data_IF_874769195546
#
_entry.id   IF_874769195546
#
_cell.length_a   1.000
_cell.length_b   1.000
_cell.length_c   1.000
_cell.angle_alpha   90.00
_cell.angle_beta   90.00
_cell.angle_gamma   90.00
#
_symmetry.space_group_name_H-M   'P 1'
#
loop_
_entity.id
_entity.type
_entity.pdbx_description
1 polymer ?
#
# COMPACT_ATOMS: atom_id res chain seq x y z
N UNK A 1 -61.55 -14.93 32.10
CA UNK A 1 -60.44 -15.66 32.50
C UNK A 1 -59.56 -15.56 31.14
N UNK A 2 -58.89 -13.73 30.88
CA UNK A 2 -58.09 -13.77 29.88
C UNK A 2 -56.49 -14.49 30.30
N UNK A 3 -56.36 -15.54 29.60
CA UNK A 3 -54.53 -15.91 30.30
C UNK A 3 -53.75 -14.99 29.25
N UNK A 4 -52.68 -14.10 30.22
CA UNK A 4 -52.18 -13.10 29.53
C UNK A 4 -50.20 -13.73 29.20
N UNK A 5 -50.72 -14.31 27.27
CA UNK A 5 -49.41 -14.79 27.12
C UNK A 5 -48.61 -13.48 27.35
N UNK A 6 -47.45 -14.18 28.45
CA UNK A 6 -46.37 -13.36 28.64
C UNK A 6 -45.51 -13.45 26.81
N UNK A 7 -45.67 -11.74 26.37
CA UNK A 7 -44.77 -11.40 25.28
C UNK A 7 -43.28 -11.80 25.24
N UNK A 8 -42.54 -12.74 24.43
CA UNK A 8 -41.41 -13.19 24.38
C UNK A 8 -40.65 -12.21 24.21
N UNK A 9 -40.07 -11.79 24.69
CA UNK A 9 -38.58 -10.92 24.70
C UNK A 9 -37.19 -11.24 24.04
N UNK A 10 -37.59 -11.09 22.73
CA UNK A 10 -35.78 -11.45 22.14
C UNK A 10 -34.98 -10.26 22.12
N UNK A 11 -34.15 -10.58 21.67
CA UNK A 11 -33.12 -9.55 21.85
C UNK A 11 -32.28 -8.99 20.18
N UNK A 12 -32.62 -8.05 20.11
CA UNK A 12 -32.32 -7.47 19.19
C UNK A 12 -33.14 -7.13 17.98
N UNK A 13 -34.45 -7.58 18.19
CA UNK A 13 -35.82 -7.05 17.92
C UNK A 13 -36.32 -5.52 18.09
N UNK A 14 -36.23 -4.82 16.99
CA UNK A 14 -36.62 -3.33 17.07
C UNK A 14 -38.47 -3.55 16.04
N UNK A 15 -39.23 -2.38 17.38
CA UNK A 15 -40.49 -2.66 16.69
C UNK A 15 -40.39 -1.32 16.32
N UNK A 16 -41.40 -0.59 15.55
CA UNK A 16 -42.26 0.67 14.75
C UNK A 16 -43.51 0.80 14.10
N UNK A 17 -44.17 1.34 14.41
CA UNK A 17 -45.32 1.95 13.25
C UNK A 17 -44.81 2.11 12.57
N UNK A 18 -45.22 2.39 11.42
CA UNK A 18 -44.95 3.03 9.80
C UNK A 18 -45.90 4.06 9.89
N UNK A 19 -45.62 5.11 8.71
CA UNK A 19 -46.61 5.88 8.05
C UNK A 19 -48.00 5.62 7.79
N UNK A 20 -48.30 4.31 7.40
CA UNK A 20 -49.50 3.14 7.34
C UNK A 20 -50.00 3.57 8.39
N UNK A 21 -49.70 3.25 9.45
CA UNK A 21 -49.95 2.28 10.66
C UNK A 21 -49.86 0.87 10.95
N UNK A 22 -49.08 0.69 9.73
CA UNK A 22 -48.66 -0.80 10.49
C UNK A 22 -47.22 -0.97 11.20
N UNK A 23 -47.38 -2.11 11.83
CA UNK A 23 -46.43 -2.59 12.45
C UNK A 23 -45.18 -3.29 11.83
N UNK A 24 -43.64 -2.70 11.96
CA UNK A 24 -43.00 -3.14 11.46
C UNK A 24 -41.85 -3.63 12.55
N UNK A 25 -41.28 -5.07 12.09
CA UNK A 25 -40.11 -5.17 12.85
C UNK A 25 -38.78 -5.39 11.84
N UNK A 26 -38.10 -5.46 12.79
CA UNK A 26 -36.11 -4.91 12.32
C UNK A 26 -35.95 -6.27 13.05
N UNK A 27 -34.46 -6.49 12.36
CA UNK A 27 -33.49 -7.10 13.69
C UNK A 27 -32.43 -6.41 13.36
N UNK A 28 -32.40 -5.56 14.53
CA UNK A 28 -31.14 -4.43 14.95
C UNK A 28 -29.91 -5.11 16.04
N UNK A 29 -28.62 -5.59 15.33
CA UNK A 29 -27.31 -5.74 16.63
C UNK A 29 -26.42 -4.01 16.15
N UNK A 30 -25.80 -4.38 17.47
CA UNK A 30 -25.05 -3.34 17.54
C UNK A 30 -25.09 -1.73 16.08
N UNK A 31 -25.93 -1.25 16.80
CA UNK A 31 -26.72 -0.06 16.27
C UNK A 31 -27.19 0.01 14.98
N UNK A 32 -26.69 -1.00 13.90
CA UNK A 32 -26.75 -1.58 12.72
C UNK A 32 -28.36 -1.97 12.27
N UNK A 33 -29.30 -2.12 11.86
CA UNK A 33 -30.40 -2.32 11.14
C UNK A 33 -30.35 -3.53 10.23
N UNK A 34 -30.42 -4.69 10.44
CA UNK A 34 -29.86 -5.62 9.12
C UNK A 34 -30.96 -6.02 8.28
N UNK A 35 -32.30 -6.22 8.84
CA UNK A 35 -33.09 -6.81 8.05
C UNK A 35 -34.47 -6.55 8.70
N UNK A 36 -35.57 -6.96 7.86
CA UNK A 36 -37.21 -7.17 8.22
C UNK A 36 -36.88 -8.64 8.86
N UNK A 37 -37.98 -8.31 10.11
CA UNK A 37 -38.45 -9.60 10.77
C UNK A 37 -39.93 -9.70 10.36
N UNK A 38 -40.48 -10.89 9.24
CA UNK A 38 -41.75 -11.06 8.54
C UNK A 38 -42.14 -11.62 9.89
N UNK A 39 -44.28 -11.40 9.64
CA UNK A 39 -44.93 -12.26 10.34
C UNK A 39 -44.91 -11.65 12.32
N UNK A 40 -45.88 -12.36 12.70
CA UNK A 40 -45.83 -12.02 14.34
C UNK A 40 -44.61 -13.13 15.08
N UNK A 41 -44.09 -12.44 16.14
CA UNK A 41 -43.05 -13.05 17.01
C UNK A 41 -43.65 -13.97 17.55
N UNK A 42 -42.86 -14.98 16.86
CA UNK A 42 -43.17 -16.78 17.25
C UNK A 42 -43.33 -17.37 16.09
N UNK A 43 -43.74 -16.74 15.58
CA UNK A 43 -44.52 -17.37 13.99
C UNK A 43 -43.33 -18.21 13.32
N UNK A 44 -43.46 -19.20 12.49
CA UNK A 44 -42.35 -19.79 11.61
C UNK A 44 -41.98 -18.96 10.47
N UNK A 45 -42.16 -17.68 10.25
CA UNK A 45 -41.12 -17.00 9.19
C UNK A 45 -40.08 -15.94 9.66
N UNK A 46 -41.03 -15.61 11.22
CA UNK A 46 -40.14 -14.74 12.41
C UNK A 46 -38.59 -15.58 13.14
N UNK A 47 -39.35 -16.51 13.41
CA UNK A 47 -38.41 -17.49 14.22
C UNK A 47 -37.19 -17.65 12.98
N UNK A 48 -37.46 -17.86 11.64
CA UNK A 48 -36.52 -18.42 10.63
C UNK A 48 -35.79 -17.29 10.60
N UNK A 49 -36.57 -16.14 10.01
CA UNK A 49 -35.74 -15.00 9.63
C UNK A 49 -34.48 -14.37 10.91
N UNK A 50 -35.10 -14.55 12.49
CA UNK A 50 -34.84 -14.54 13.26
C UNK A 50 -33.44 -14.89 13.48
N UNK A 51 -33.82 -16.27 13.24
CA UNK A 51 -32.46 -16.86 13.71
C UNK A 51 -31.30 -17.17 12.45
N UNK A 52 -31.68 -16.80 11.21
CA UNK A 52 -30.62 -16.49 10.04
C UNK A 52 -29.81 -15.53 10.58
N UNK A 53 -30.54 -14.34 11.54
CA UNK A 53 -29.79 -13.12 11.76
C UNK A 53 -29.03 -13.59 13.01
N UNK A 54 -29.19 -14.34 13.23
CA UNK A 54 -28.58 -14.53 14.78
C UNK A 54 -27.25 -15.45 14.32
N UNK A 55 -27.30 -16.05 13.67
CA UNK A 55 -26.19 -17.25 13.36
C UNK A 55 -25.32 -16.28 12.97
N UNK A 56 -25.01 -15.04 12.79
CA UNK A 56 -24.50 -14.53 11.92
C UNK A 56 -23.76 -14.38 10.36
N UNK A 57 -24.39 -15.82 9.77
CA UNK A 57 -24.60 -15.70 8.51
C UNK A 57 -25.78 -14.73 8.12
N UNK A 58 -25.31 -13.83 7.41
CA UNK A 58 -26.37 -13.23 5.91
C UNK A 58 -26.53 -14.40 5.79
N UNK A 59 -27.73 -14.11 5.09
CA UNK A 59 -28.07 -15.33 3.70
C UNK A 59 -27.75 -14.43 2.79
N UNK A 60 -26.51 -14.84 2.43
CA UNK A 60 -25.61 -14.85 1.16
C UNK A 60 -26.76 -14.49 0.85
N UNK A 61 -27.81 -14.15 0.16
CA UNK A 61 -28.55 -13.82 -0.97
C UNK A 61 -27.34 -14.39 -1.93
N UNK A 62 -27.32 -15.69 -2.22
CA UNK A 62 -26.35 -16.28 -3.65
C UNK A 62 -26.84 -15.67 -4.78
N UNK A 63 -26.32 -13.96 -4.99
CA UNK A 63 -26.50 -13.44 -6.24
C UNK A 63 -25.70 -14.18 -6.95
N UNK A 64 -26.63 -14.75 -8.10
CA UNK A 64 -26.21 -15.54 -8.91
C UNK A 64 -24.99 -14.55 -9.82
N UNK A 65 -24.45 -14.60 -9.63
CA UNK A 65 -22.90 -14.05 -10.60
C UNK A 65 -23.79 -14.19 -12.29
N UNK A 66 -24.14 -13.70 -12.94
CA UNK A 66 -24.41 -13.20 -14.48
C UNK A 66 -23.09 -13.94 -14.62
N UNK A 67 -23.23 -14.76 -15.73
CA UNK A 67 -21.70 -15.43 -15.90
C UNK A 67 -20.68 -14.26 -16.81
N UNK A 68 -21.69 -13.36 -17.34
CA UNK A 68 -20.80 -12.39 -18.06
C UNK A 68 -20.67 -10.96 -16.98
N UNK A 69 -20.59 -10.99 -15.69
CA UNK A 69 -20.61 -10.02 -14.80
C UNK A 69 -19.03 -9.58 -14.95
N UNK A 70 -18.65 -8.29 -14.73
CA UNK A 70 -17.51 -8.11 -14.18
C UNK A 70 -16.71 -8.84 -12.65
N UNK A 71 -17.64 -9.08 -11.71
CA UNK A 71 -17.46 -9.33 -10.57
C UNK A 71 -17.10 -11.19 -10.95
N UNK A 72 -17.96 -11.80 -11.51
CA UNK A 72 -17.51 -13.50 -12.19
C UNK A 72 -16.32 -13.55 -12.62
N UNK A 73 -16.31 -12.39 -13.61
CA UNK A 73 -14.29 -12.51 -14.38
C UNK A 73 -13.43 -11.98 -13.32
N UNK A 74 -13.06 -11.49 -11.94
CA UNK A 74 -12.77 -11.39 -11.33
C UNK A 74 -12.62 -12.35 -10.27
N UNK A 75 -13.44 -13.27 -10.28
CA UNK A 75 -13.69 -14.69 -9.11
C UNK A 75 -12.71 -15.46 -9.96
N UNK A 76 -13.16 -15.62 -11.18
CA UNK A 76 -12.43 -16.62 -12.08
C UNK A 76 -10.87 -15.95 -12.29
N UNK A 77 -10.38 -14.90 -12.42
CA UNK A 77 -9.12 -14.23 -12.61
C UNK A 77 -8.41 -14.89 -10.74
N UNK A 78 -9.48 -14.15 -9.92
CA UNK A 78 -8.75 -14.68 -8.90
C UNK A 78 -8.38 -16.44 -8.19
N UNK A 79 -8.85 -16.93 -8.87
CA UNK A 79 -8.92 -18.64 -9.03
C UNK A 79 -7.63 -18.99 -10.21
N UNK A 80 -7.36 -18.19 -10.99
CA UNK A 80 -6.45 -17.99 -12.39
C UNK A 80 -4.81 -18.43 -11.93
N UNK A 81 -3.70 -19.04 -12.23
CA UNK A 81 -2.74 -19.09 -12.31
C UNK A 81 -2.00 -17.21 -12.30
N UNK A 82 -2.87 -16.64 -12.91
CA UNK A 82 -1.85 -15.62 -13.06
C UNK A 82 -2.17 -14.01 -12.03
N UNK A 83 -2.81 -14.88 -11.14
CA UNK A 83 -3.47 -14.24 -10.10
C UNK A 83 -2.31 -14.99 -8.68
N UNK A 84 -2.32 -16.29 -8.36
CA UNK A 84 -2.04 -17.21 -7.88
C UNK A 84 -0.80 -17.58 -7.47
N UNK A 85 -0.21 -17.27 -8.67
CA UNK A 85 1.83 -17.24 -8.59
C UNK A 85 2.17 -15.80 -8.36
N UNK A 86 1.34 -15.10 -8.19
CA UNK A 86 2.10 -13.75 -7.60
C UNK A 86 2.18 -13.58 -6.13
N UNK A 87 3.12 -13.01 -5.66
CA UNK A 87 3.72 -12.55 -4.38
C UNK A 87 2.47 -12.33 -3.54
N UNK A 88 2.30 -12.71 -2.28
CA UNK A 88 1.34 -12.21 -1.62
C UNK A 88 1.25 -10.49 -1.44
N UNK A 89 2.46 -9.90 -0.99
CA UNK A 89 2.20 -8.34 -0.90
C UNK A 89 1.25 -8.31 -2.47
N UNK A 90 1.51 -8.29 -3.75
CA UNK A 90 1.24 -7.81 -4.97
C UNK A 90 -0.18 -8.61 -4.75
N UNK A 91 -0.77 -9.64 -4.35
CA UNK A 91 -2.18 -10.30 -4.56
C UNK A 91 -3.24 -9.23 -3.41
N UNK A 92 -2.21 -8.76 -2.43
CA UNK A 92 -2.53 -8.03 -1.73
C UNK A 92 -2.91 -6.69 -2.40
N UNK A 93 -2.26 -6.25 -3.00
CA UNK A 93 -2.27 -4.91 -3.75
C UNK A 93 -3.49 -4.96 -4.83
N UNK A 94 -3.50 -6.58 -5.85
CA UNK A 94 -4.35 -6.41 -6.73
C UNK A 94 -5.72 -5.83 -5.56
N UNK A 95 -6.13 -6.73 -4.96
CA UNK A 95 -7.36 -6.86 -4.14
C UNK A 95 -7.86 -5.60 -3.94
N UNK A 96 -6.67 -4.73 -3.71
CA UNK A 96 -7.12 -3.34 -2.99
C UNK A 96 -7.42 -2.38 -4.14
N UNK A 97 -6.80 -2.63 -5.19
CA UNK A 97 -7.66 -1.48 -6.68
C UNK A 97 -8.73 -2.37 -7.01
N UNK A 98 -9.05 -3.63 -7.19
CA UNK A 98 -10.18 -4.83 -7.57
C UNK A 98 -11.56 -4.26 -7.13
N UNK A 99 -11.26 -4.66 -5.55
CA UNK A 99 -12.44 -4.30 -4.61
C UNK A 99 -13.15 -3.83 -4.47
N UNK A 100 -12.83 -2.26 -4.56
CA UNK A 100 -13.81 -0.87 -4.94
C UNK A 100 -13.90 -0.87 -6.39
N UNK A 101 -13.49 -1.28 -7.47
CA UNK A 101 -14.23 -1.19 -8.46
C UNK A 101 -15.25 -2.08 -8.57
N UNK A 102 -14.85 -3.75 -8.34
CA UNK A 102 -16.23 -4.74 -8.39
C UNK A 102 -17.25 -4.41 -7.73
N UNK A 103 -17.52 -3.50 -6.27
CA UNK A 103 -18.28 -3.28 -5.43
C UNK A 103 -19.07 -1.98 -6.23
N UNK A 104 -18.59 -1.23 -7.00
CA UNK A 104 -19.24 -0.35 -7.92
C UNK A 104 -19.82 -0.61 -9.40
N UNK A 105 -18.85 -1.58 -10.14
CA UNK A 105 -19.08 -1.88 -11.42
C UNK A 105 -18.99 -3.66 -11.79
N UNK A 106 -19.35 -4.20 -10.50
CA UNK A 106 -19.13 -6.13 -10.47
C UNK A 106 -20.27 -5.70 -11.27
N UNK A 107 -21.66 -5.52 -11.08
CA UNK A 107 -22.61 -6.35 -11.79
C UNK A 107 -22.83 -5.94 -13.07
N UNK A 108 -22.24 -5.26 -14.05
CA UNK A 108 -22.37 -4.76 -15.09
C UNK A 108 -21.28 -5.91 -16.17
N UNK A 109 -22.05 -5.67 -17.56
CA UNK A 109 -21.26 -7.29 -18.31
C UNK A 109 -19.79 -6.75 -18.64
N UNK A 110 -18.63 -7.89 -18.43
CA UNK A 110 -17.41 -7.41 -18.63
C UNK A 110 -17.10 -7.59 -19.76
N UNK A 111 -18.17 -7.96 -20.72
CA UNK A 111 -17.69 -8.41 -22.51
C UNK A 111 -18.32 -6.80 -23.23
N UNK A 112 -19.33 -6.78 -22.27
CA UNK A 112 -19.67 -5.04 -23.01
C UNK A 112 -19.15 -4.17 -22.24
N UNK A 113 -17.79 -3.73 -22.41
CA UNK A 113 -17.05 -2.76 -21.53
C UNK A 113 -16.33 -2.30 -22.73
N UNK A 114 -16.67 -1.28 -22.75
CA UNK A 114 -15.34 -0.38 -24.13
C UNK A 114 -14.57 0.20 -22.84
N UNK A 115 -13.66 0.83 -24.13
CA UNK A 115 -12.69 1.75 -23.94
C UNK A 115 -13.06 2.98 -23.25
N UNK A 116 -14.35 3.75 -23.85
CA UNK A 116 -14.81 4.75 -23.24
C UNK A 116 -15.26 4.56 -21.68
N UNK A 117 -15.69 3.63 -21.89
CA UNK A 117 -16.57 3.03 -20.56
C UNK A 117 -15.28 2.51 -19.20
N UNK A 118 -14.32 2.07 -19.88
CA UNK A 118 -13.03 2.32 -19.12
C UNK A 118 -12.80 3.43 -18.63
N UNK A 119 -12.19 3.97 -19.30
CA UNK A 119 -11.65 5.70 -19.31
C UNK A 119 -12.43 6.52 -18.24
N UNK A 120 -13.67 6.42 -18.25
CA UNK A 120 -14.64 7.16 -17.49
C UNK A 120 -14.74 6.55 -15.85
N UNK A 121 -14.33 5.96 -16.21
CA UNK A 121 -14.24 5.01 -15.09
C UNK A 121 -12.81 5.17 -13.68
N UNK A 122 -11.35 4.88 -15.08
CA UNK A 122 -10.25 5.37 -14.14
C UNK A 122 -10.49 6.99 -14.20
N UNK A 123 -11.07 7.62 -15.11
CA UNK A 123 -10.60 9.01 -15.18
C UNK A 123 -11.26 9.59 -13.38
N UNK A 124 -12.71 8.88 -13.06
CA UNK A 124 -13.27 9.48 -11.95
C UNK A 124 -12.86 8.95 -10.72
N UNK A 125 -11.90 7.81 -10.77
CA UNK A 125 -10.70 7.85 -9.69
C UNK A 125 -9.60 8.27 -9.48
N UNK A 126 -8.97 8.46 -11.07
CA UNK A 126 -7.73 9.21 -10.90
C UNK A 126 -7.88 10.73 -10.62
N UNK A 127 -8.63 11.46 -11.17
CA UNK A 127 -8.65 12.97 -11.12
C UNK A 127 -8.64 13.08 -9.57
N UNK A 128 -8.87 12.58 -8.30
CA UNK A 128 -8.45 12.73 -7.30
C UNK A 128 -6.99 11.99 -6.43
N UNK A 129 -7.15 10.30 -6.70
CA UNK A 129 -6.08 10.18 -6.96
C UNK A 129 -4.84 9.63 -8.12
N UNK A 130 -4.31 10.29 -8.66
CA UNK A 130 -3.77 9.88 -9.65
C UNK A 130 -3.15 8.39 -9.80
N UNK A 131 -2.23 8.17 -8.41
CA UNK A 131 -1.50 7.05 -7.82
C UNK A 131 -2.32 5.79 -8.32
N UNK A 132 -3.72 5.96 -7.45
CA UNK A 132 -4.77 4.93 -7.67
C UNK A 132 -5.21 4.70 -8.47
N UNK A 133 -5.75 5.67 -9.67
CA UNK A 133 -6.17 5.38 -11.01
C UNK A 133 -5.09 4.79 -11.76
N UNK A 134 -4.13 4.92 -11.68
CA UNK A 134 -2.95 4.38 -12.08
C UNK A 134 -2.93 2.50 -11.92
N UNK A 135 -2.84 2.93 -10.69
CA UNK A 135 -2.97 1.07 -9.91
C UNK A 135 -4.19 0.63 -10.36
N UNK A 136 -5.34 1.43 -10.59
CA UNK A 136 -6.59 0.42 -11.18
C UNK A 136 -6.31 0.04 -12.28
N UNK A 137 -5.52 1.15 -13.02
CA UNK A 137 -5.63 0.60 -14.70
C UNK A 137 -4.54 -0.66 -14.52
N UNK A 138 -3.83 -0.50 -13.92
CA UNK A 138 -2.59 -1.49 -14.59
C UNK A 138 -3.11 -3.04 -14.11
N UNK A 139 -3.91 -2.87 -12.67
CA UNK A 139 -4.11 -4.26 -12.35
C UNK A 139 -5.49 -4.83 -13.32
N UNK A 140 -6.66 -3.95 -13.58
CA UNK A 140 -8.29 -4.05 -14.45
C UNK A 140 -7.26 -4.34 -16.35
N UNK A 141 -6.53 -3.80 -16.56
CA UNK A 141 -5.37 -4.24 -17.50
C UNK A 141 -5.22 -5.98 -17.51
N UNK A 142 -4.53 -6.17 -16.35
CA UNK A 142 -4.70 -7.59 -16.12
C UNK A 142 -5.58 -8.98 -16.03
N UNK A 143 -6.84 -8.07 -15.36
CA UNK A 143 -8.05 -8.78 -15.10
C UNK A 143 -8.74 -8.69 -17.02
N UNK A 144 -8.80 -7.97 -18.10
CA UNK A 144 -8.65 -8.00 -19.17
C UNK A 144 -8.20 -9.22 -19.75
N UNK A 145 -6.73 -8.58 -20.08
CA UNK A 145 -6.21 -9.29 -20.25
C UNK A 145 -6.13 -11.26 -19.88
N UNK A 146 -6.45 -11.25 -18.88
CA UNK A 146 -7.16 -12.97 -18.84
C UNK A 146 -8.49 -13.50 -19.16
N UNK A 147 -9.25 -12.09 -19.11
CA UNK A 147 -10.68 -12.71 -20.21
C UNK A 147 -10.67 -12.37 -21.45
N UNK A 148 -9.55 -12.01 -22.17
CA UNK A 148 -8.80 -12.32 -23.78
C UNK A 148 -8.26 -13.68 -23.70
N UNK A 149 -7.34 -13.89 -22.50
CA UNK A 149 -6.92 -15.61 -22.84
C UNK A 149 -7.61 -16.59 -22.77
N UNK A 150 -8.77 -16.23 -21.87
CA UNK A 150 -10.17 -16.93 -21.80
C UNK A 150 -10.65 -16.79 -22.67
N UNK A 151 -11.03 -16.64 -23.50
CA UNK A 151 -11.98 -16.17 -25.29
C UNK A 151 -13.31 -15.50 -24.38
N UNK A 152 -13.18 -14.83 -23.29
CA UNK A 152 -14.61 -14.27 -23.30
C UNK A 152 -14.80 -13.26 -23.93
N UNK A 153 -13.12 -12.32 -24.06
CA UNK A 153 -13.29 -11.05 -25.16
C UNK A 153 -12.51 -11.03 -26.04
N UNK A 154 -12.34 -10.57 -27.28
CA UNK A 154 -11.46 -10.22 -28.33
C UNK A 154 -10.40 -9.34 -27.88
N UNK A 155 -10.93 -8.28 -27.18
CA UNK A 155 -9.84 -7.53 -26.77
C UNK A 155 -9.98 -6.99 -25.61
N UNK A 156 -8.99 -5.88 -25.33
CA UNK A 156 -8.76 -5.62 -23.83
C UNK A 156 -8.85 -4.02 -23.65
N UNK A 157 -9.99 -3.24 -23.17
CA UNK A 157 -10.50 -2.22 -23.48
C UNK A 157 -9.51 -1.29 -22.52
N UNK A 158 -8.54 -1.76 -21.86
CA UNK A 158 -7.94 -0.83 -20.79
C UNK A 158 -6.59 -0.64 -21.41
N UNK A 159 -6.57 -0.94 -22.72
CA UNK A 159 -5.49 -0.49 -23.20
C UNK A 159 -5.14 0.76 -24.30
N UNK A 160 -6.39 1.32 -24.61
CA UNK A 160 -6.76 2.69 -25.00
C UNK A 160 -6.27 3.54 -23.67
N UNK A 161 -6.49 3.01 -22.52
CA UNK A 161 -6.89 4.15 -21.04
C UNK A 161 -5.41 4.63 -20.76
N UNK A 162 -5.54 6.06 -21.05
CA UNK A 162 -3.85 6.84 -21.32
C UNK A 162 -3.58 6.67 -19.36
N UNK A 163 -2.46 6.57 -19.00
CA UNK A 163 -1.94 6.46 -17.74
C UNK A 163 -1.74 8.12 -17.41
N UNK A 164 -2.10 8.52 -15.74
CA UNK A 164 -2.02 9.42 -15.12
C UNK A 164 -0.53 9.78 -15.00
N UNK A 165 -0.42 11.66 -15.33
CA UNK A 165 1.15 12.13 -15.11
C UNK A 165 1.52 12.16 -13.15
N UNK A 166 2.25 11.52 -12.63
CA UNK A 166 2.40 11.32 -11.57
C UNK A 166 3.49 11.90 -11.64
N UNK A 167 3.67 12.80 -10.53
CA UNK A 167 5.50 13.39 -9.98
C UNK A 167 6.30 12.15 -9.28
N UNK A 168 7.60 12.54 -9.29
CA UNK A 168 8.27 12.00 -8.55
C UNK A 168 8.39 11.90 -7.36
N UNK A 169 8.74 10.96 -6.32
CA UNK A 169 9.06 11.63 -5.50
C UNK A 169 10.29 12.55 -4.82
N UNK A 170 10.53 13.60 -4.35
CA UNK A 170 10.64 14.04 -3.42
C UNK A 170 11.92 13.61 -3.00
N UNK A 171 13.31 14.22 -3.86
CA UNK A 171 14.51 14.05 -2.88
C UNK A 171 14.91 15.27 -1.93
N UNK A 172 14.80 14.27 -0.71
CA UNK A 172 15.47 15.14 0.49
C UNK A 172 16.52 16.24 0.26
N UNK A 173 16.63 17.98 0.20
CA UNK A 173 17.74 18.51 0.10
C UNK A 173 18.93 17.73 1.19
N UNK A 174 20.07 19.02 1.49
CA UNK A 174 20.95 18.90 2.91
C UNK A 174 20.34 19.78 4.26
N UNK A 175 19.37 20.92 3.68
CA UNK A 175 18.77 21.88 3.85
C UNK A 175 17.73 20.63 5.93
N UNK A 176 16.81 19.72 4.38
CA UNK A 176 15.83 19.01 4.92
C UNK A 176 16.62 18.18 5.82
N UNK A 177 17.17 17.51 5.76
CA UNK A 177 18.36 16.36 6.68
C UNK A 177 18.87 16.98 7.65
N UNK A 178 19.52 17.94 7.52
CA UNK A 178 19.90 18.85 8.77
C UNK A 178 19.21 19.39 9.63
N UNK A 179 17.49 20.30 9.01
CA UNK A 179 16.14 20.08 9.73
C UNK A 179 15.78 19.36 11.21
N UNK A 180 15.90 17.51 10.01
CA UNK A 180 15.32 16.11 10.60
C UNK A 180 16.40 16.13 11.98
N UNK A 181 17.79 16.28 11.64
CA UNK A 181 18.55 15.73 12.85
C UNK A 181 18.75 17.04 13.81
N UNK A 182 19.00 18.20 13.37
CA UNK A 182 18.16 19.15 14.85
C UNK A 182 17.56 18.84 15.46
N UNK A 183 15.91 18.73 14.64
CA UNK A 183 15.06 17.94 15.93
C UNK A 183 15.12 16.97 16.37
N UNK A 184 15.51 15.49 15.96
CA UNK A 184 15.97 14.58 16.18
C UNK A 184 17.68 14.13 16.55
N UNK A 185 18.18 14.24 18.12
CA UNK A 185 19.35 14.11 18.28
C UNK A 185 19.58 12.97 18.59
N UNK A 186 21.24 12.62 18.55
CA UNK A 186 21.17 10.94 18.59
C UNK A 186 21.08 10.49 19.67
N UNK A 187 20.54 9.05 19.81
CA UNK A 187 19.95 8.22 20.76
C UNK A 187 18.45 8.47 20.67
N UNK A 188 17.69 8.62 19.96
CA UNK A 188 16.46 8.89 19.58
C UNK A 188 16.24 7.60 18.56
N UNK A 189 15.12 7.16 18.71
CA UNK A 189 14.50 5.78 17.87
C UNK A 189 14.44 6.51 16.26
N UNK A 190 14.08 7.62 16.27
CA UNK A 190 13.63 8.65 15.14
C UNK A 190 15.07 8.73 14.15
N UNK A 191 16.17 9.00 14.98
CA UNK A 191 17.03 9.18 14.38
C UNK A 191 17.90 7.94 13.64
N UNK A 192 17.66 6.73 14.64
CA UNK A 192 18.17 5.71 14.42
C UNK A 192 17.60 5.65 13.00
N UNK A 193 16.04 5.44 12.97
CA UNK A 193 15.62 5.06 11.51
C UNK A 193 15.53 6.20 10.71
N UNK A 194 15.65 6.81 10.71
CA UNK A 194 16.67 7.57 9.41
C UNK A 194 17.93 7.61 9.25
N UNK A 195 18.61 7.20 10.08
CA UNK A 195 20.12 7.04 9.84
C UNK A 195 20.37 5.51 9.05
N UNK A 196 19.63 4.78 9.42
CA UNK A 196 19.46 3.48 8.27
C UNK A 196 18.75 3.95 7.05
N UNK A 197 17.76 4.08 7.17
CA UNK A 197 17.37 4.92 6.12
C UNK A 197 18.18 5.48 4.82
N UNK A 198 18.72 6.54 5.53
CA UNK A 198 19.77 7.48 4.50
C UNK A 198 21.23 7.19 4.37
N UNK A 199 21.65 6.24 4.92
CA UNK A 199 22.99 5.80 4.85
C UNK A 199 23.21 4.34 4.66
N UNK A 200 22.64 3.64 4.56
CA UNK A 200 22.35 2.29 3.97
C UNK A 200 21.46 2.09 2.75
N UNK A 201 20.74 3.45 2.14
CA UNK A 201 20.06 3.37 1.29
C UNK A 201 18.50 2.21 0.97
N UNK A 202 18.73 1.72 1.64
CA UNK A 202 17.58 0.38 1.34
C UNK A 202 16.00 1.06 1.96
N UNK A 203 15.24 0.21 1.11
CA UNK A 203 13.81 0.56 1.26
C UNK A 203 13.10 0.27 2.70
N UNK A 204 12.61 1.04 3.28
CA UNK A 204 11.57 0.94 4.57
C UNK A 204 11.19 -0.31 5.37
N UNK A 205 10.61 -1.49 4.03
CA UNK A 205 10.80 -2.96 4.44
C UNK A 205 11.69 -3.60 4.37
N UNK A 206 13.37 -2.90 3.81
CA UNK A 206 14.75 -3.70 3.88
C UNK A 206 15.35 -3.40 4.96
N UNK A 207 15.14 -2.27 5.66
CA UNK A 207 15.63 -1.87 6.97
C UNK A 207 14.77 -2.00 8.20
N UNK A 208 13.44 -2.52 7.76
CA UNK A 208 12.41 -3.35 9.14
C UNK A 208 12.92 -4.77 9.50
N UNK A 209 14.14 -5.21 8.56
CA UNK A 209 14.41 -6.49 8.56
C UNK A 209 15.87 -6.93 8.92
N UNK A 210 16.37 -5.65 8.76
CA UNK A 210 18.15 -5.86 9.33
C UNK A 210 18.22 -6.37 10.61
N UNK A 211 18.55 -7.28 11.08
CA UNK A 211 19.23 -7.69 11.93
C UNK A 211 20.66 -7.92 12.80
N UNK A 212 21.09 -7.95 14.09
CA UNK A 212 22.40 -7.49 13.98
C UNK A 212 23.06 -8.76 13.39
N UNK A 213 22.79 -9.72 13.57
CA UNK A 213 23.57 -10.90 12.86
C UNK A 213 24.00 -11.28 11.64
N UNK A 214 22.98 -9.91 10.95
CA UNK A 214 23.33 -9.41 9.65
C UNK A 214 24.36 -8.54 9.53
N UNK A 215 25.63 -8.30 10.44
CA UNK A 215 26.38 -7.27 10.33
C UNK A 215 27.56 -7.87 11.07
N UNK A 216 28.07 -7.74 10.08
CA UNK A 216 30.06 -8.84 9.86
C UNK A 216 30.93 -7.85 9.82
N UNK A 217 32.08 -7.60 10.09
CA UNK A 217 33.49 -6.69 9.60
C UNK A 217 32.77 -5.28 8.85
N UNK A 218 32.02 -4.31 10.05
CA UNK A 218 31.68 -2.85 8.95
C UNK A 218 30.64 -3.42 7.91
N UNK A 219 30.12 -4.36 7.75
CA UNK A 219 29.25 -4.93 6.64
C UNK A 219 27.69 -4.91 7.18
N UNK A 220 26.54 -4.52 6.27
CA UNK A 220 25.79 -4.71 6.74
C UNK A 220 24.81 -5.36 5.01
N UNK A 221 24.67 -7.16 6.01
CA UNK A 221 24.37 -8.06 4.95
C UNK A 221 22.56 -7.74 4.38
N UNK A 222 22.17 -7.55 3.51
CA UNK A 222 21.08 -7.11 3.00
C UNK A 222 19.98 -8.17 1.35
N UNK A 223 19.06 -8.80 2.24
CA UNK A 223 18.35 -9.45 0.97
C UNK A 223 17.58 -8.84 0.97
N UNK A 224 17.08 -7.80 -0.30
CA UNK A 224 15.89 -6.41 -0.79
C UNK A 224 14.59 -7.95 -0.97
N UNK A 225 13.99 -7.45 -0.22
CA UNK A 225 12.64 -8.15 -0.21
C UNK A 225 11.69 -8.26 -1.91
N UNK A 226 11.75 -7.08 -2.64
CA UNK A 226 11.52 -6.65 -3.61
C UNK A 226 11.81 -7.41 -5.12
N UNK A 227 13.47 -7.37 -4.83
CA UNK A 227 14.08 -7.70 -6.19
C UNK A 227 14.86 -9.19 -5.74
N UNK A 228 14.94 -9.51 -4.59
CA UNK A 228 15.79 -10.37 -4.43
C UNK A 228 17.27 -10.38 -4.53
N UNK A 229 17.81 -9.34 -4.60
CA UNK A 229 19.22 -8.99 -4.63
C UNK A 229 19.61 -8.72 -3.11
N UNK A 230 20.98 -9.72 -3.44
CA UNK A 230 21.95 -9.74 -2.31
C UNK A 230 22.66 -8.64 -2.47
N UNK A 231 23.11 -7.92 -1.05
CA UNK A 231 24.12 -6.82 -1.10
C UNK A 231 25.15 -6.99 0.26
N UNK A 232 25.93 -6.40 0.50
CA UNK A 232 26.91 -5.81 1.05
C UNK A 232 27.21 -4.80 1.61
N UNK A 233 26.35 -3.69 2.82
CA UNK A 233 26.49 -2.49 2.68
C UNK A 233 27.25 -2.14 3.61
N UNK A 234 28.41 -1.13 3.55
CA UNK A 234 29.17 -0.68 4.52
C UNK A 234 28.45 0.13 5.43
N UNK A 235 29.04 0.12 7.02
CA UNK A 235 27.98 0.79 7.66
C UNK A 235 29.04 2.27 7.44
N UNK A 236 28.06 3.66 7.32
CA UNK A 236 28.90 4.66 7.33
C UNK A 236 29.16 5.41 8.64
N UNK A 237 30.37 6.07 9.29
CA UNK A 237 30.48 6.63 10.44
C UNK A 237 29.63 7.03 11.13
N UNK A 238 28.30 7.96 10.50
CA UNK A 238 27.24 8.23 11.06
C UNK A 238 25.94 7.19 11.32
N UNK A 239 26.11 6.73 10.73
CA UNK A 239 25.34 5.44 11.48
C UNK A 239 25.52 4.60 12.20
N UNK A 240 27.21 4.67 12.68
CA UNK A 240 27.82 3.55 13.80
C UNK A 240 27.24 4.34 14.87
N UNK A 241 27.66 5.91 14.62
CA UNK A 241 27.15 6.67 16.04
C UNK A 241 25.81 6.54 16.37
N UNK A 242 24.84 6.37 15.28
CA UNK A 242 23.68 6.01 15.81
C UNK A 242 23.29 5.53 15.98
N UNK A 243 23.54 3.62 15.47
CA UNK A 243 23.49 2.24 16.50
C UNK A 243 24.34 2.34 17.66
N UNK A 244 25.44 2.82 17.85
CA UNK A 244 26.06 3.02 18.96
C UNK A 244 25.09 3.96 20.35
N UNK A 245 24.87 4.79 19.53
CA UNK A 245 23.70 5.66 21.06
C UNK A 245 22.27 5.59 21.04
N UNK A 246 21.91 4.90 20.66
CA UNK A 246 20.56 3.98 20.83
C UNK A 246 20.49 2.03 20.57
N UNK A 247 20.63 1.65 21.70
CA UNK A 247 21.09 0.18 22.25
C UNK A 247 19.83 -0.59 21.48
N UNK A 248 19.97 -1.30 20.90
CA UNK A 248 19.26 -2.27 19.98
C UNK A 248 18.48 -3.45 21.29
N UNK A 249 17.83 -3.11 21.78
CA UNK A 249 16.87 -4.17 22.66
C UNK A 249 16.53 -5.86 22.45
N UNK A 250 17.01 -6.09 21.17
CA UNK A 250 17.04 -6.99 20.71
C UNK A 250 17.62 -7.25 19.51
N UNK A 251 17.00 -8.88 18.35
CA UNK A 251 17.42 -9.36 17.25
C UNK A 251 17.78 -8.21 16.23
N UNK A 252 16.57 -7.53 16.09
CA UNK A 252 16.94 -6.83 14.96
C UNK A 252 17.66 -5.16 15.12
N UNK A 253 18.48 -4.74 14.08
CA UNK A 253 19.10 -3.36 14.11
C UNK A 253 18.37 -2.20 14.48
N UNK A 254 16.61 -2.38 14.17
CA UNK A 254 15.51 -1.46 14.53
C UNK A 254 14.51 -2.20 15.01
N UNK A 255 14.06 -2.22 16.24
CA UNK A 255 12.66 -2.70 16.96
C UNK A 255 11.65 -2.04 17.41
N UNK A 256 10.42 -2.78 17.96
CA UNK A 256 9.70 -1.48 18.38
C UNK A 256 10.63 -1.19 19.60
N UNK A 257 9.38 -0.33 21.18
CA UNK A 257 10.22 -0.12 22.25
C UNK A 257 10.19 -1.32 22.78
N UNK A 258 9.39 -2.40 22.53
CA UNK A 258 9.87 -3.48 23.51
C UNK A 258 11.16 -4.40 22.84
N UNK A 259 11.81 -4.06 21.66
CA UNK A 259 12.79 -4.69 21.11
C UNK A 259 12.19 -5.58 20.21
N UNK A 260 10.92 -6.04 19.77
CA UNK A 260 10.61 -7.01 18.76
C UNK A 260 10.61 -6.56 17.72
N UNK A 261 10.76 -7.14 16.37
CA UNK A 261 10.75 -7.14 15.04
C UNK A 261 9.77 -5.77 14.77
N UNK A 262 10.18 -4.64 13.67
CA UNK A 262 9.12 -3.72 13.83
C UNK A 262 8.50 -4.40 12.32
N UNK A 263 7.63 -3.79 12.22
CA UNK A 263 6.76 -4.15 10.62
C UNK A 263 6.64 -2.89 9.66
N UNK A 264 7.01 -2.80 8.23
CA UNK A 264 7.48 -2.04 7.69
C UNK A 264 5.95 -0.60 7.64
N UNK A 265 4.69 -1.13 8.17
CA UNK A 265 3.93 -0.30 8.14
C UNK A 265 4.08 0.39 9.24
N UNK A 266 4.78 -0.24 10.42
CA UNK A 266 4.71 0.56 11.66
C UNK A 266 5.67 1.25 11.71
N UNK A 267 7.17 1.41 11.01
CA UNK A 267 8.45 1.76 10.90
C UNK A 267 7.74 3.27 9.41
N UNK A 268 7.13 3.04 8.88
CA UNK A 268 6.80 3.97 7.98
C UNK A 268 5.83 5.18 8.81
N UNK A 269 4.81 4.71 9.58
CA UNK A 269 4.17 5.22 10.55
C UNK A 269 4.94 6.06 11.50
N UNK A 270 5.82 5.49 12.05
CA UNK A 270 6.82 6.13 12.40
C UNK A 270 7.78 7.49 11.75
N UNK A 271 8.17 7.14 10.84
CA UNK A 271 8.68 8.20 10.01
C UNK A 271 8.11 9.14 9.81
N UNK A 272 7.06 9.05 9.13
CA UNK A 272 6.14 9.81 8.87
C UNK A 272 5.42 10.78 10.38
N UNK A 273 5.23 10.67 11.47
CA UNK A 273 5.27 11.12 12.13
C UNK A 273 6.02 12.20 12.73
N UNK A 274 7.96 11.48 13.01
CA UNK A 274 8.75 12.13 12.94
C UNK A 274 9.62 13.24 11.55
N UNK A 275 8.88 12.96 10.41
CA UNK A 275 8.59 14.11 9.61
C UNK A 275 7.69 15.51 10.13
N UNK A 276 6.75 15.35 9.88
CA UNK A 276 6.09 16.39 10.33
C UNK A 276 6.25 16.54 11.57
N UNK A 277 6.71 16.34 13.18
CA UNK A 277 7.58 16.59 14.36
C UNK A 277 8.69 17.32 13.73
N UNK A 278 9.30 17.06 13.01
CA UNK A 278 10.61 18.19 12.62
C UNK A 278 9.86 18.85 11.58
N UNK A 279 8.78 19.56 11.76
CA UNK A 279 8.43 20.82 10.27
C UNK A 279 8.93 20.54 9.22
N UNK A 280 8.94 19.15 8.54
CA UNK A 280 9.07 18.89 7.29
C UNK A 280 8.09 19.33 6.07
N UNK A 281 7.82 19.64 5.02
CA UNK A 281 6.92 19.50 4.18
C UNK A 281 6.58 18.12 4.05
N UNK A 282 5.22 18.06 3.72
CA UNK A 282 4.19 16.60 2.91
C UNK A 282 5.32 15.86 1.93
N UNK A 283 5.87 16.69 0.82
CA UNK A 283 6.47 15.85 0.29
C UNK A 283 8.08 14.97 0.51
N UNK A 284 8.34 15.36 1.83
CA UNK A 284 9.22 14.87 2.31
C UNK A 284 8.72 13.15 2.83
N UNK A 285 9.46 12.01 2.41
CA UNK A 285 8.80 11.02 2.62
C UNK A 285 10.11 10.55 2.83
N UNK A 286 9.62 8.68 3.51
CA UNK A 286 10.94 7.64 3.89
C UNK A 286 11.24 7.71 2.20
N UNK A 287 11.13 7.36 1.08
CA UNK A 287 11.70 7.04 0.09
C UNK A 287 12.55 8.41 -0.37
N UNK A 288 12.33 8.96 0.14
CA UNK A 288 12.85 11.03 -0.73
C UNK A 288 14.47 10.63 -0.13
N UNK A 289 14.50 9.90 1.64
CA UNK A 289 15.98 9.46 2.00
C UNK A 289 16.93 8.47 1.30
N UNK A 290 16.16 7.32 0.89
CA UNK A 290 17.01 6.72 -0.36
C UNK A 290 17.67 7.27 -1.58
N UNK A 291 16.93 8.16 -1.86
CA UNK A 291 16.74 9.08 -2.97
C UNK A 291 17.90 10.41 -2.86
N UNK A 292 17.97 10.67 -1.79
CA UNK A 292 19.20 11.70 -1.15
C UNK A 292 20.20 10.77 -0.93
N UNK A 293 20.83 9.38 -0.17
CA UNK A 293 21.60 8.66 -0.40
C UNK A 293 21.95 8.14 -1.64
N UNK A 294 21.63 8.34 -2.69
CA UNK A 294 21.91 8.13 -3.76
C UNK A 294 22.42 9.09 -4.34
N UNK A 295 22.01 10.30 -4.47
CA UNK A 295 21.93 11.67 -4.89
C UNK A 295 23.33 11.94 -3.87
N UNK A 296 23.71 12.17 -3.02
CA UNK A 296 25.02 12.16 -2.11
C UNK A 296 26.46 11.17 -2.86
N UNK A 297 25.82 10.06 -3.13
CA UNK A 297 27.07 9.42 -3.53
C UNK A 297 27.31 9.62 -5.04
N UNK A 298 26.77 10.09 -5.96
CA UNK A 298 26.84 10.82 -7.00
C UNK A 298 27.81 11.74 -7.16
N UNK A 299 26.73 12.50 -5.99
CA UNK A 299 28.01 14.31 -5.77
C UNK A 299 29.03 13.81 -5.36
N UNK A 300 29.41 12.57 -4.73
CA UNK A 300 30.59 12.36 -4.21
C UNK A 300 31.35 11.54 -4.75
N UNK A 301 31.11 11.68 -6.75
CA UNK A 301 32.03 11.03 -7.58
C UNK A 301 31.66 9.78 -7.74
N UNK A 302 31.02 9.19 -6.98
CA UNK A 302 30.47 7.69 -7.11
C UNK A 302 30.04 7.41 -8.15
N UNK A 303 30.47 6.30 -9.12
CA UNK A 303 30.33 5.75 -10.21
C UNK A 303 29.16 4.85 -10.28
N UNK A 304 28.03 5.18 -11.49
CA UNK A 304 26.97 3.97 -11.11
C UNK A 304 26.71 3.34 -10.61
N UNK A 305 27.91 2.21 -11.14
CA UNK A 305 28.44 0.29 -10.49
C UNK A 305 28.42 0.72 -8.93
N UNK A 306 29.02 1.90 -8.61
CA UNK A 306 28.98 1.72 -6.81
C UNK A 306 27.61 2.09 -5.96
N UNK A 307 27.08 3.13 -6.94
CA UNK A 307 25.77 3.45 -6.81
C UNK A 307 24.95 2.34 -6.61
N UNK A 308 25.10 1.49 -7.88
CA UNK A 308 23.99 0.04 -7.81
C UNK A 308 24.74 -0.70 -7.12
N UNK A 309 25.74 -1.04 -6.34
CA UNK A 309 26.83 -1.89 -5.16
C UNK A 309 25.49 -1.74 -4.00
N UNK A 310 25.77 -0.75 -3.78
CA UNK A 310 25.02 0.43 -2.42
C UNK A 310 23.51 -0.11 -2.50
N UNK A 311 22.73 0.47 -3.84
CA UNK A 311 21.06 0.72 -4.03
C UNK A 311 20.30 -0.72 -4.08
N UNK A 312 21.40 -1.44 -4.89
CA UNK A 312 20.65 -2.98 -4.98
C UNK A 312 19.71 -2.17 -6.88
N UNK A 313 20.17 -1.67 -7.52
CA UNK A 313 19.56 -1.49 -8.32
C UNK A 313 19.66 -2.24 -9.98
N UNK A 314 18.43 -2.71 -10.59
CA UNK A 314 19.10 -3.92 -11.23
C UNK A 314 20.10 -3.67 -12.44
N UNK A 315 18.97 -2.12 -12.82
CA UNK A 315 19.52 -1.21 -14.09
C UNK A 315 20.64 -0.33 -13.98
N UNK A 316 21.49 -0.08 -14.48
CA UNK A 316 22.25 1.31 -14.82
C UNK A 316 21.33 2.60 -14.91
N UNK A 317 20.28 2.09 -15.73
CA UNK A 317 19.43 3.35 -16.16
C UNK A 317 19.03 4.18 -15.13
N UNK A 318 18.28 3.28 -13.99
CA UNK A 318 17.87 3.75 -12.57
C UNK A 318 18.80 4.46 -11.68
N UNK A 319 20.04 4.53 -12.57
CA UNK A 319 21.30 5.05 -11.59
C UNK A 319 21.30 6.09 -11.84
N UNK A 320 21.72 6.15 -13.45
CA UNK A 320 21.86 7.58 -14.29
C UNK A 320 21.62 8.68 -13.92
N UNK A 321 20.17 8.87 -13.94
CA UNK A 321 19.39 9.81 -13.54
C UNK A 321 20.14 10.48 -12.12
N UNK A 322 21.15 9.91 -11.43
CA UNK A 322 21.31 10.35 -10.33
C UNK A 322 22.74 11.12 -10.57
N UNK A 323 23.42 10.26 -11.14
CA UNK A 323 24.83 10.80 -12.05
C UNK A 323 24.72 11.98 -12.92
N UNK A 324 23.81 11.74 -13.73
CA UNK A 324 23.30 12.75 -14.18
C UNK A 324 23.14 14.02 -14.00
N UNK A 325 22.53 14.09 -13.13
CA UNK A 325 22.61 15.53 -12.60
C UNK A 325 23.51 15.58 -12.13
N UNK A 326 24.38 15.05 -11.19
CA UNK A 326 25.52 15.75 -10.68
C UNK A 326 26.66 15.34 -11.58
N UNK A 327 26.94 15.23 -12.76
CA UNK A 327 28.32 15.25 -13.94
C UNK A 327 27.40 16.39 -14.22
N UNK A 328 26.30 17.12 -14.75
CA UNK A 328 25.97 18.15 -15.56
C UNK A 328 26.94 19.55 -14.37
N UNK A 329 25.88 19.37 -13.45
CA UNK A 329 26.97 20.70 -12.37
C UNK A 329 28.18 20.75 -12.47
N UNK A 330 28.83 19.83 -12.51
CA UNK A 330 30.67 19.32 -12.43
C UNK A 330 31.37 19.59 -14.07
N UNK A 331 30.62 19.47 -15.04
CA UNK A 331 30.77 19.23 -16.66
C UNK A 331 30.79 20.97 -16.73
N UNK A 332 29.60 21.24 -16.37
CA UNK A 332 29.67 23.31 -16.32
C UNK A 332 30.57 23.96 -15.94
N UNK A 333 30.96 23.35 -14.81
CA UNK A 333 32.32 24.04 -13.84
C UNK A 333 33.20 23.92 -14.66
N UNK A 334 33.21 22.63 -14.78
CA UNK A 334 34.95 22.57 -15.70
C UNK A 334 34.80 23.71 -17.07
N UNK A 335 33.45 23.32 -17.56
CA UNK A 335 33.50 23.66 -18.97
C UNK A 335 33.81 25.36 -18.73
N UNK A 336 33.25 25.89 -17.77
CA UNK A 336 33.35 27.78 -17.71
C UNK A 336 34.87 28.02 -16.68
N UNK A 337 35.52 26.68 -16.33
CA UNK A 337 36.78 26.83 -15.85
C UNK A 337 37.70 27.68 -17.06
N UNK A 338 37.23 26.38 -18.09
CA UNK A 338 38.52 26.35 -19.66
C UNK A 338 38.51 27.75 -19.94
N UNK A 339 37.06 28.94 -19.71
CA UNK A 339 36.88 29.39 -20.48
C UNK A 339 37.65 30.77 -19.91
N UNK A 340 37.65 30.90 -19.04
CA UNK A 340 38.57 31.37 -18.08
C UNK A 340 39.95 31.59 -17.98
N UNK A 341 40.90 30.96 -18.74
CA UNK A 341 42.31 30.23 -19.09
C UNK A 341 42.10 31.29 -20.60
#
# INVERSE_FOLDING_TARGET
MGRDMAKLKLKYVNEYIDRTGKLRRYFRKNGKQLGPLPGDVGSEEFMTAYAAYMAEKPAAATRVLHADSLHKLVVDFYGSRMFTDLKPSTRQLYKYAIEPFVRDHGHRSSTLMTAAHAEKIINAIGEQRPGMGNLTRAVMRRVMAFAVKTKRRKDNPMLAVEPFKVGEHHTWTEAELKQFEAKWRLGTRERLAYALLLYTGQRVGDVAKMNRSDVSEGLIHVVQQKTGVELYVPIHPELAKGLKAYPAKGLTLFGDQNGRPIKRAALSALMRRAIKDAGLPPRCVSHGLRKAAMRRLAEADGTAKQIAAISGHKTLKEVERYTKAADQKKLARAAIDKLGK
#
